data_IF_741937932564
#
_entry.id   IF_741937932564
#
_cell.length_a   1.000
_cell.length_b   1.000
_cell.length_c   1.000
_cell.angle_alpha   90.00
_cell.angle_beta   90.00
_cell.angle_gamma   90.00
#
_symmetry.space_group_name_H-M   'P 1'
#
loop_
_entity.id
_entity.type
_entity.pdbx_description
1 polymer ?
#
# COMPACT_ATOMS: atom_id res chain seq x y z
N UNK A 1 13.43 -0.78 -17.05
CA UNK A 1 13.30 -1.18 -15.38
C UNK A 1 12.51 -1.96 -14.53
N UNK A 2 12.95 -2.41 -13.38
CA UNK A 2 12.72 -3.94 -13.09
C UNK A 2 11.42 -3.17 -12.21
N UNK A 3 10.31 -3.97 -12.79
CA UNK A 3 8.72 -4.00 -11.94
C UNK A 3 9.21 -4.80 -10.38
N UNK A 4 8.26 -4.60 -9.81
CA UNK A 4 7.84 -5.54 -8.76
C UNK A 4 6.35 -4.96 -8.03
N UNK A 5 6.08 -6.04 -7.91
CA UNK A 5 4.85 -6.57 -7.10
C UNK A 5 4.35 -5.80 -5.66
N UNK A 6 3.42 -5.23 -5.45
CA UNK A 6 2.97 -4.64 -4.14
C UNK A 6 1.72 -4.26 -4.37
N UNK A 7 0.99 -4.71 -2.74
CA UNK A 7 -0.23 -4.80 -2.48
C UNK A 7 -0.73 -2.98 -2.07
N UNK A 8 -1.84 -3.08 -3.00
CA UNK A 8 -2.05 -1.20 -3.43
C UNK A 8 -3.58 -1.19 -2.82
N UNK A 9 -4.07 -0.24 -1.94
CA UNK A 9 -5.26 0.15 -1.56
C UNK A 9 -5.80 1.48 -2.28
N UNK A 10 -6.90 0.95 -3.23
CA UNK A 10 -7.69 2.05 -3.80
C UNK A 10 -8.63 2.58 -2.65
N UNK A 11 -9.57 3.66 -3.65
CA UNK A 11 -10.49 4.30 -3.79
C UNK A 11 -11.62 3.69 -5.05
N UNK A 12 -12.87 3.16 -4.47
CA UNK A 12 -13.74 2.87 -5.71
C UNK A 12 -15.04 2.82 -5.29
N UNK A 13 -15.69 3.80 -5.43
CA UNK A 13 -17.24 3.75 -5.03
C UNK A 13 -17.60 3.83 -3.86
N UNK A 14 -16.96 4.71 -2.68
CA UNK A 14 -16.58 4.95 -1.61
C UNK A 14 -16.67 4.34 -0.64
N UNK A 15 -15.81 2.73 -1.43
CA UNK A 15 -15.19 1.82 -0.52
C UNK A 15 -13.65 1.41 -1.06
N UNK A 16 -12.72 0.91 0.32
CA UNK A 16 -11.38 0.52 -0.21
C UNK A 16 -11.55 -0.74 -0.70
N UNK A 17 -10.69 -1.06 -1.95
CA UNK A 17 -10.50 -2.13 -2.35
C UNK A 17 -8.64 -2.26 -2.54
N UNK A 18 -8.52 -3.27 -1.96
CA UNK A 18 -6.93 -3.66 -1.91
C UNK A 18 -6.59 -4.59 -3.06
N UNK A 19 -5.47 -5.00 -4.11
CA UNK A 19 -5.40 -5.75 -4.89
C UNK A 19 -3.59 -5.56 -5.06
N UNK A 20 -3.10 -6.68 -5.64
CA UNK A 20 -1.52 -6.85 -6.05
C UNK A 20 -1.76 -6.06 -7.54
N UNK A 21 -0.77 -4.40 -7.41
CA UNK A 21 -0.13 -4.30 -8.72
C UNK A 21 1.04 -4.67 -8.92
N UNK A 22 1.63 -4.52 -9.99
CA UNK A 22 2.84 -3.69 -10.40
C UNK A 22 3.62 -2.20 -10.62
N UNK A 23 4.60 -1.83 -9.76
CA UNK A 23 4.99 -0.75 -9.44
C UNK A 23 6.41 -0.83 -10.17
N UNK A 24 7.08 0.11 -10.25
CA UNK A 24 8.13 0.85 -10.63
C UNK A 24 9.13 1.67 -9.44
N UNK A 25 10.24 1.78 -9.46
CA UNK A 25 10.78 2.87 -8.50
C UNK A 25 10.02 4.21 -8.65
N UNK A 26 9.97 4.44 -9.63
CA UNK A 26 9.43 6.06 -10.09
C UNK A 26 7.86 6.37 -9.53
N UNK A 27 7.57 5.02 -8.66
CA UNK A 27 5.99 4.93 -8.62
C UNK A 27 6.19 5.26 -7.06
N UNK A 28 7.39 5.36 -6.23
CA UNK A 28 7.04 5.17 -5.15
C UNK A 28 7.12 6.66 -4.12
N UNK A 29 6.78 6.93 -3.03
CA UNK A 29 6.85 8.19 -2.49
C UNK A 29 8.79 8.54 -2.99
N UNK A 30 8.94 10.37 -2.55
CA UNK A 30 9.81 10.57 -2.47
C UNK A 30 11.03 10.68 -1.23
N UNK A 31 11.85 10.11 -1.65
CA UNK A 31 12.92 9.54 -0.34
C UNK A 31 14.38 9.49 -0.30
N UNK A 32 15.44 9.51 0.31
CA UNK A 32 16.90 9.07 0.02
C UNK A 32 17.14 7.66 0.03
N UNK A 33 16.21 6.89 0.44
CA UNK A 33 16.80 5.61 0.74
C UNK A 33 15.60 4.37 0.48
N UNK A 34 16.25 3.62 -0.38
CA UNK A 34 14.72 2.89 -1.01
C UNK A 34 15.74 1.37 -0.51
N UNK A 35 14.35 0.28 0.08
CA UNK A 35 14.83 -0.53 1.07
C UNK A 35 14.27 -1.53 0.06
N UNK A 36 14.58 -2.88 -0.37
CA UNK A 36 13.89 -3.95 -0.49
C UNK A 36 13.42 -4.97 0.75
N UNK A 37 12.35 -4.46 0.55
CA UNK A 37 11.45 -5.50 2.03
C UNK A 37 11.43 -6.80 1.36
N UNK A 38 12.04 -7.78 2.18
CA UNK A 38 12.03 -9.23 2.49
C UNK A 38 10.46 -9.82 3.26
N UNK A 39 10.41 -9.05 4.50
CA UNK A 39 9.62 -9.43 5.22
C UNK A 39 8.24 -8.27 5.31
N UNK A 40 7.32 -8.78 5.80
CA UNK A 40 5.84 -7.51 6.16
C UNK A 40 5.50 -8.52 7.28
N UNK A 41 4.49 -7.86 8.42
CA UNK A 41 3.50 -7.99 9.06
C UNK A 41 2.25 -7.90 8.63
N UNK A 42 1.26 -8.86 9.42
CA UNK A 42 -0.26 -8.21 9.16
C UNK A 42 -0.36 -7.39 10.58
N UNK A 43 -1.02 -6.85 10.34
CA UNK A 43 -1.65 -6.50 11.95
C UNK A 43 -3.05 -6.08 11.81
N UNK A 44 -3.65 -5.47 12.64
CA UNK A 44 -4.72 -5.25 13.10
C UNK A 44 -5.24 -3.65 11.90
N UNK A 45 -4.27 -3.37 12.52
CA UNK A 45 -4.02 -1.90 11.43
C UNK A 45 -4.36 -2.05 9.85
N UNK A 46 -3.82 -2.97 9.53
CA UNK A 46 -3.62 -3.02 8.08
C UNK A 46 -5.02 -3.32 7.75
N UNK A 47 -5.66 -4.53 8.39
CA UNK A 47 -6.89 -5.22 8.13
C UNK A 47 -8.08 -3.58 8.25
N UNK A 48 -7.59 -2.83 9.24
CA UNK A 48 -8.68 -1.48 9.24
C UNK A 48 -7.72 -0.40 7.73
N UNK A 49 -6.70 0.01 7.23
CA UNK A 49 -6.61 0.23 6.25
C UNK A 49 -6.83 -0.59 5.00
N UNK A 50 -7.16 -1.58 4.85
CA UNK A 50 -7.67 -2.59 3.33
C UNK A 50 -9.33 -2.63 3.40
N UNK A 51 -9.90 -2.78 4.40
CA UNK A 51 -10.99 -2.77 4.58
C UNK A 51 -11.74 -1.05 4.85
N UNK A 52 -11.32 -0.13 4.86
CA UNK A 52 -11.41 1.52 5.01
C UNK A 52 -12.25 1.64 6.39
N UNK A 53 -12.28 0.58 7.33
CA UNK A 53 -13.00 0.60 9.11
C UNK A 53 -11.86 1.37 9.35
N UNK A 54 -12.16 2.75 10.26
CA UNK A 54 -11.36 3.49 11.37
C UNK A 54 -10.83 4.50 10.32
N UNK A 55 -10.64 4.73 9.17
CA UNK A 55 -10.18 5.86 8.89
C UNK A 55 -9.28 5.85 8.65
N UNK A 56 -8.00 4.55 8.37
CA UNK A 56 -6.71 5.02 8.69
C UNK A 56 -6.35 5.21 7.39
N UNK A 57 -6.31 5.06 6.01
CA UNK A 57 -5.66 5.70 4.58
C UNK A 57 -6.34 7.08 4.78
N UNK A 58 -5.53 8.33 4.80
CA UNK A 58 -6.22 9.28 4.19
C UNK A 58 -5.60 10.05 2.77
N UNK A 59 -5.30 8.94 2.07
CA UNK A 59 -4.87 9.78 0.70
C UNK A 59 -4.47 8.24 -0.42
N UNK A 60 -5.69 7.90 -1.26
CA UNK A 60 -5.63 7.02 -2.18
C UNK A 60 -4.56 7.42 -3.40
N UNK A 61 -3.90 6.49 -3.96
CA UNK A 61 -4.09 5.15 -3.55
C UNK A 61 -2.82 4.85 -2.90
N UNK A 62 -2.48 4.04 -2.12
CA UNK A 62 -1.83 3.66 -0.93
C UNK A 62 -1.11 2.31 -1.00
N UNK A 63 -0.38 1.79 -0.53
CA UNK A 63 0.56 1.07 -0.40
C UNK A 63 0.47 0.50 1.02
N UNK A 64 0.02 -1.07 1.10
CA UNK A 64 -0.78 -1.27 2.53
C UNK A 64 0.54 -1.84 3.14
N UNK A 65 0.70 -1.70 4.57
CA UNK A 65 1.72 -2.31 5.46
C UNK A 65 2.19 -1.07 6.12
N UNK A 66 2.76 -1.52 7.91
CA UNK A 66 3.06 -0.58 8.38
C UNK A 66 4.48 -0.38 9.04
N UNK A 67 5.40 -1.48 8.18
CA UNK A 67 6.54 -1.92 8.53
C UNK A 67 7.71 -1.34 7.35
#
# INVERSE_FOLDING_TARGET
MKKFSAYRIFEQDGKSVGRFVELRLEDLDPGEVVIQSHYSSVNFKDALAATGAGRVIRRFPCVGGVD
#
